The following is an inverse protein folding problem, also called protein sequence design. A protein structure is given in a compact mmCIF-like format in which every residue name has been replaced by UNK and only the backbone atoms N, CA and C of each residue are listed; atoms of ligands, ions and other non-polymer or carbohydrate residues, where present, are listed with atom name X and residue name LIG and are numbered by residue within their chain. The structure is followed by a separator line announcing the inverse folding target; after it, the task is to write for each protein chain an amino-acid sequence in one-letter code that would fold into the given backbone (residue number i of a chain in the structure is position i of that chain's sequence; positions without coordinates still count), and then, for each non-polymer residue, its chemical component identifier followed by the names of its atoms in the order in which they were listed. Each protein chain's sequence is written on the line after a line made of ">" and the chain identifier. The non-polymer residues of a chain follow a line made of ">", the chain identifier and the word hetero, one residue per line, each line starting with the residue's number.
data_IF_070497904397
#
_entry.id   IF_070497904397
#
_cell.length_a   1.000
_cell.length_b   1.000
_cell.length_c   1.000
_cell.angle_alpha   90.00
_cell.angle_beta   90.00
_cell.angle_gamma   90.00
#
_symmetry.space_group_name_H-M   'P 1'
#
loop_
_entity.id
_entity.type
_entity.pdbx_description
1 polymer ?
#
# COMPACT_ATOMS: atom_id res chain seq x y z
N UNK A 1 -11.30 -3.79 -7.07
CA UNK A 1 -10.57 -2.84 -6.46
C UNK A 1 -9.66 -3.51 -4.30
N UNK A 2 -8.40 -3.66 -4.21
CA UNK A 2 -8.12 -4.46 -3.04
C UNK A 2 -8.03 -3.27 -2.19
N UNK A 3 -8.32 -3.79 -0.92
CA UNK A 3 -8.17 -2.48 0.03
C UNK A 3 -8.17 -3.01 1.57
N UNK A 4 -7.00 -3.21 2.58
CA UNK A 4 -5.66 -2.36 2.14
C UNK A 4 -4.71 -2.72 1.00
N UNK A 5 -4.12 -2.19 0.97
CA UNK A 5 -2.93 -2.64 -0.25
C UNK A 5 -1.23 -3.08 0.11
N UNK A 6 -1.02 -2.36 1.24
CA UNK A 6 0.46 -2.56 1.90
C UNK A 6 0.79 -4.15 1.87
N UNK A 7 -0.68 -4.85 3.24
CA UNK A 7 -0.54 -5.56 3.91
C UNK A 7 -1.13 -7.33 2.89
N UNK A 8 -1.64 -6.46 1.19
CA UNK A 8 -2.04 -7.29 0.89
C UNK A 8 -1.64 -7.67 -1.10
N UNK A 9 -0.46 -7.22 -1.05
CA UNK A 9 0.06 -7.41 -1.93
C UNK A 9 -0.07 -9.15 -2.76
N UNK A 10 -0.50 -9.82 -2.07
CA UNK A 10 -0.26 -11.26 -2.32
C UNK A 10 -1.71 -11.27 -3.66
N UNK A 11 -2.62 -10.63 -2.52
CA UNK A 11 -4.12 -10.85 -3.15
C UNK A 11 -4.04 -10.35 -4.60
N UNK A 12 -3.25 -8.61 -4.22
CA UNK A 12 -3.27 -8.19 -5.64
C UNK A 12 -2.62 -8.98 -6.86
N UNK A 13 -1.76 -9.13 -6.79
CA UNK A 13 -1.15 -10.13 -7.25
C UNK A 13 -1.82 -11.44 -8.24
N UNK A 14 -2.44 -12.05 -7.18
CA UNK A 14 -3.54 -12.94 -7.36
C UNK A 14 -5.01 -12.51 -8.22
N UNK A 15 -5.39 -12.08 -7.99
CA UNK A 15 -6.51 -10.71 -8.71
C UNK A 15 -6.05 -10.57 -10.23
N UNK A 16 -4.77 -9.88 -10.05
CA UNK A 16 -4.12 -9.68 -11.40
C UNK A 16 -4.24 -11.17 -12.60
N UNK A 17 -3.88 -12.14 -12.03
CA UNK A 17 -3.18 -13.21 -12.89
C UNK A 17 -4.49 -13.92 -13.15
N UNK A 18 -5.33 -13.81 -12.47
CA UNK A 18 -6.79 -14.79 -12.12
C UNK A 18 -8.05 -13.66 -13.05
N UNK A 19 -8.21 -12.44 -13.09
CA UNK A 19 -9.19 -11.97 -13.84
C UNK A 19 -8.60 -11.02 -14.93
N UNK A 20 -8.88 -11.42 -16.26
CA UNK A 20 -8.90 -10.78 -17.20
C UNK A 20 -9.48 -9.02 -17.25
N UNK A 21 -9.39 -7.77 -16.28
CA UNK A 21 -9.38 -6.58 -15.73
C UNK A 21 -8.56 -5.50 -15.33
N UNK A 22 -8.69 -4.35 -15.53
CA UNK A 22 -7.79 -3.72 -14.58
C UNK A 22 -8.22 -4.03 -13.33
N UNK A 23 -7.14 -4.46 -12.25
CA UNK A 23 -7.23 -4.43 -10.51
C UNK A 23 -6.49 -2.54 -10.36
N UNK A 24 -7.19 -2.38 -9.08
CA UNK A 24 -6.98 -1.28 -8.47
C UNK A 24 -6.66 -1.60 -6.93
N UNK A 25 -5.48 -0.53 -6.54
CA UNK A 25 -5.18 -0.93 -5.17
C UNK A 25 -5.47 0.17 -4.26
N UNK A 26 -5.67 0.23 -2.73
CA UNK A 26 -5.95 1.59 -1.79
C UNK A 26 -4.95 1.82 -1.01
N UNK A 27 -3.94 1.82 -0.79
CA UNK A 27 -3.09 2.41 0.14
C UNK A 27 -4.02 3.27 1.17
N UNK A 28 -4.55 2.87 2.76
CA UNK A 28 -5.39 3.39 2.97
C UNK A 28 -4.73 4.43 4.46
N UNK A 29 -5.55 5.18 5.21
CA UNK A 29 -5.09 6.35 5.93
C UNK A 29 -4.30 5.39 7.16
N UNK A 30 -4.44 4.16 7.72
CA UNK A 30 -3.38 3.66 8.38
C UNK A 30 -2.30 3.23 8.11
N UNK A 31 -2.08 3.04 6.20
CA UNK A 31 -0.86 2.56 5.69
C UNK A 31 0.21 4.37 5.65
N UNK A 32 -0.72 5.28 5.51
CA UNK A 32 -0.44 6.67 5.04
C UNK A 32 -0.04 7.36 6.48
N UNK A 33 -0.68 6.88 7.14
CA UNK A 33 0.06 7.52 8.77
C UNK A 33 0.88 6.64 9.77
N UNK A 34 0.88 5.74 9.15
CA UNK A 34 2.58 5.23 9.54
C UNK A 34 3.72 5.28 9.03
N UNK A 35 3.66 5.71 7.82
CA UNK A 35 4.52 6.52 6.97
C UNK A 35 5.15 7.86 7.64
N UNK A 36 3.88 8.83 7.72
CA UNK A 36 3.39 10.02 8.16
C UNK A 36 4.54 10.03 9.82
N UNK A 37 3.78 9.11 10.52
CA UNK A 37 4.62 9.04 12.06
C UNK A 37 5.65 8.64 12.24
N UNK A 38 6.22 7.74 11.27
CA UNK A 38 7.95 6.72 11.20
C UNK A 38 8.34 8.43 11.01
N UNK A 39 8.40 8.92 9.94
CA UNK A 39 9.00 10.23 8.90
C UNK A 39 8.79 11.04 9.89
N UNK A 40 8.17 11.61 11.13
CA UNK A 40 7.90 12.46 12.14
C UNK A 40 9.16 12.56 12.81
N UNK A 41 9.03 11.10 13.40
CA UNK A 41 10.15 10.70 14.00
C UNK A 41 11.40 10.83 13.81
N UNK A 42 11.86 10.86 12.72
CA UNK A 42 13.03 10.74 12.06
C UNK A 42 13.86 9.21 11.62
N UNK A 43 13.15 8.39 11.99
CA UNK A 43 13.01 6.99 11.55
C UNK A 43 13.50 6.77 10.16
N UNK A 44 12.44 7.59 9.07
CA UNK A 44 12.62 6.98 7.93
C UNK A 44 12.63 8.07 7.02
N UNK A 45 13.11 8.62 6.22
CA UNK A 45 13.06 9.71 5.08
C UNK A 45 11.95 9.04 3.83
N UNK A 46 10.70 10.18 4.27
CA UNK A 46 9.22 9.59 3.71
C UNK A 46 9.53 9.61 2.37
N UNK A 47 10.10 10.56 1.53
CA UNK A 47 10.29 10.28 0.40
C UNK A 47 11.10 9.31 -0.27
N UNK A 48 11.53 8.55 0.34
CA UNK A 48 12.10 7.07 0.28
C UNK A 48 11.26 6.12 0.37
N UNK A 49 10.07 6.12 0.81
CA UNK A 49 9.19 5.03 1.49
C UNK A 49 7.76 5.20 0.46
N UNK A 50 7.65 6.45 0.05
CA UNK A 50 5.79 6.78 -0.73
C UNK A 50 6.59 6.54 -2.29
#
# INVERSE_FOLDING_TARGET
>A
MIKPALSYLDLIAEAKKKFNVPVSAYSVSGEYALVKAAANQGWIKEDEVT
#
